data_IF_906454397409
#
_entry.id   IF_906454397409
#
_cell.length_a   1.000
_cell.length_b   1.000
_cell.length_c   1.000
_cell.angle_alpha   90.00
_cell.angle_beta   90.00
_cell.angle_gamma   90.00
#
_symmetry.space_group_name_H-M   'P 1'
#
loop_
_entity.id
_entity.type
_entity.pdbx_description
1 polymer ?
#
# COMPACT_ATOMS: atom_id res chain seq x y z
N UNK A 1 -1.83 -28.95 11.77
CA UNK A 1 -1.16 -29.06 10.45
C UNK A 1 0.39 -29.24 10.86
N UNK A 2 1.39 -30.16 10.47
CA UNK A 2 2.81 -30.39 10.87
C UNK A 2 3.40 -29.34 9.57
N UNK A 3 3.65 -28.20 9.66
CA UNK A 3 4.62 -27.49 8.52
C UNK A 3 5.64 -28.11 8.48
N UNK A 4 6.48 -28.57 7.17
CA UNK A 4 7.94 -28.90 7.32
C UNK A 4 8.68 -27.45 7.98
N UNK A 5 9.34 -27.53 8.48
CA UNK A 5 10.60 -26.64 9.04
C UNK A 5 11.36 -25.68 8.31
N UNK A 6 11.95 -26.36 6.92
CA UNK A 6 12.81 -25.64 6.20
C UNK A 6 11.21 -24.91 5.50
N UNK A 7 10.26 -24.72 5.10
CA UNK A 7 9.19 -24.19 4.34
C UNK A 7 8.34 -23.06 5.42
N UNK A 8 8.63 -23.17 6.89
CA UNK A 8 8.36 -22.09 7.88
C UNK A 8 9.81 -20.95 7.35
N UNK A 9 10.88 -21.67 7.40
CA UNK A 9 11.81 -20.73 7.18
C UNK A 9 11.98 -19.86 5.59
N UNK A 10 11.51 -20.53 4.73
CA UNK A 10 11.42 -19.62 3.55
C UNK A 10 9.96 -19.03 3.34
N UNK A 11 9.24 -19.04 4.02
CA UNK A 11 8.12 -18.49 4.24
C UNK A 11 8.41 -17.41 5.40
N UNK A 12 9.32 -17.23 6.35
CA UNK A 12 9.62 -16.19 7.21
C UNK A 12 10.92 -15.40 6.91
N UNK A 13 11.51 -15.76 5.55
CA UNK A 13 12.64 -15.02 4.76
C UNK A 13 12.34 -14.21 4.00
N UNK A 14 12.77 -12.95 3.72
CA UNK A 14 12.52 -12.05 2.56
C UNK A 14 13.27 -12.71 1.29
N UNK A 15 12.97 -12.82 0.10
CA UNK A 15 13.41 -13.07 -1.02
C UNK A 15 15.13 -11.52 -0.86
N UNK A 16 14.66 -10.76 -0.99
CA UNK A 16 15.09 -9.41 -1.34
C UNK A 16 15.23 -8.57 -0.75
N UNK A 17 15.92 -7.28 -0.37
CA UNK A 17 15.72 -6.05 0.62
C UNK A 17 17.33 -5.56 -0.36
N UNK A 18 16.48 -3.89 -0.66
CA UNK A 18 16.96 -3.47 -1.14
C UNK A 18 16.56 -1.70 -0.11
N UNK A 19 17.95 -1.14 0.32
CA UNK A 19 17.81 0.35 1.16
C UNK A 19 17.99 0.86 0.15
N UNK A 20 17.94 1.94 -0.31
CA UNK A 20 18.27 3.48 -1.07
C UNK A 20 18.15 4.40 -0.65
N UNK A 21 19.37 5.27 -0.35
CA UNK A 21 19.54 7.26 0.18
C UNK A 21 19.78 7.66 -0.79
N UNK A 22 18.90 8.92 -0.94
CA UNK A 22 18.60 9.58 -1.94
C UNK A 22 18.41 10.96 -2.40
N UNK A 23 19.02 11.71 -3.05
CA UNK A 23 19.14 13.46 -2.43
C UNK A 23 17.84 14.43 -3.23
N UNK A 24 17.34 14.97 -2.29
CA UNK A 24 16.03 15.84 -2.86
C UNK A 24 16.33 17.03 -2.74
N UNK A 25 16.10 17.85 -4.05
CA UNK A 25 16.44 19.57 -4.01
C UNK A 25 15.25 20.05 -3.00
N UNK A 26 15.05 20.47 -1.99
CA UNK A 26 14.27 21.42 -1.40
C UNK A 26 13.74 22.79 -1.70
N UNK A 27 12.70 23.28 -1.61
CA UNK A 27 12.08 24.52 -2.34
C UNK A 27 13.31 25.61 -1.23
N UNK A 28 13.60 25.86 -0.26
CA UNK A 28 14.56 26.28 0.19
C UNK A 28 15.77 26.39 -0.88
N UNK A 29 16.06 25.57 -1.04
CA UNK A 29 17.12 25.30 -2.28
C UNK A 29 18.50 24.60 -1.66
N UNK A 30 17.80 23.67 -0.57
CA UNK A 30 18.84 22.83 0.23
C UNK A 30 18.57 21.45 -0.37
N UNK A 31 19.38 20.58 -0.09
CA UNK A 31 19.19 19.03 -0.64
C UNK A 31 19.52 18.54 0.74
N UNK A 32 18.10 17.65 1.21
CA UNK A 32 18.12 16.58 1.66
C UNK A 32 18.38 15.29 1.57
N UNK A 33 18.63 14.17 2.01
CA UNK A 33 19.07 12.84 1.80
C UNK A 33 17.71 12.31 2.73
N UNK A 34 16.82 11.36 1.88
CA UNK A 34 15.87 10.51 2.32
C UNK A 34 16.27 8.95 2.26
N UNK A 35 15.88 8.01 3.13
CA UNK A 35 16.14 7.14 3.16
C UNK A 35 15.13 5.84 2.64
N UNK A 36 14.84 5.34 1.51
CA UNK A 36 13.67 4.71 1.23
C UNK A 36 14.02 2.83 1.10
N UNK A 37 13.38 1.94 1.08
CA UNK A 37 13.38 0.67 1.62
C UNK A 37 12.79 -0.07 0.39
N UNK A 38 12.67 -0.86 -0.49
CA UNK A 38 12.04 -2.14 -1.41
C UNK A 38 12.20 -3.46 -0.88
N UNK A 39 11.07 -4.35 0.24
CA UNK A 39 11.42 -5.93 0.74
C UNK A 39 10.74 -6.76 -0.42
N UNK A 40 11.25 -7.48 -1.20
CA UNK A 40 10.64 -8.81 -2.11
C UNK A 40 10.57 -9.45 -0.58
N UNK A 41 9.41 -10.04 -0.83
CA UNK A 41 9.03 -11.27 0.28
C UNK A 41 8.98 -12.44 -0.56
N UNK A 42 8.13 -12.56 -1.27
CA UNK A 42 7.91 -14.04 -2.17
C UNK A 42 7.38 -13.55 -3.40
N UNK A 43 7.56 -14.72 -4.50
CA UNK A 43 6.97 -14.46 -5.56
C UNK A 43 6.39 -15.76 -6.34
N UNK A 44 6.32 -17.07 -5.27
CA UNK A 44 5.82 -18.12 -5.88
C UNK A 44 4.34 -18.00 -6.15
N UNK A 45 3.60 -17.59 -6.20
CA UNK A 45 2.09 -17.31 -7.10
C UNK A 45 2.25 -16.02 -8.07
N UNK A 46 3.30 -15.43 -8.22
CA UNK A 46 3.15 -14.37 -9.21
C UNK A 46 3.93 -13.26 -9.09
N UNK A 47 4.07 -12.07 -9.73
CA UNK A 47 4.40 -11.31 -9.74
C UNK A 47 4.28 -10.45 -7.75
N UNK A 48 5.17 -9.79 -7.52
CA UNK A 48 5.39 -9.31 -6.51
C UNK A 48 4.29 -7.98 -6.24
N UNK A 49 4.18 -7.97 -5.26
CA UNK A 49 2.76 -6.49 -4.70
C UNK A 49 2.60 -5.74 -3.54
N UNK A 50 2.90 -4.83 -3.61
CA UNK A 50 2.58 -4.12 -2.31
C UNK A 50 2.77 -2.68 -2.15
N UNK A 51 1.92 -1.90 -1.20
CA UNK A 51 1.86 -0.46 -0.95
C UNK A 51 2.84 0.45 -0.87
N UNK A 52 3.28 1.69 -1.48
CA UNK A 52 4.51 2.66 -0.93
C UNK A 52 3.43 3.06 0.11
N UNK A 53 4.68 3.29 1.03
CA UNK A 53 4.12 3.65 2.67
C UNK A 53 5.06 4.65 3.18
N UNK A 54 4.70 6.38 3.04
CA UNK A 54 5.24 7.26 3.52
C UNK A 54 5.13 7.67 5.00
N UNK A 55 5.75 7.20 6.15
CA UNK A 55 5.92 7.73 7.67
C UNK A 55 7.07 7.66 7.72
N UNK A 56 7.46 8.70 8.77
CA UNK A 56 8.48 8.85 9.72
C UNK A 56 8.84 7.55 11.00
N UNK A 57 7.89 7.12 10.91
CA UNK A 57 7.96 5.21 11.68
C UNK A 57 8.65 4.04 11.13
N UNK A 58 8.46 4.59 9.92
CA UNK A 58 8.81 3.20 9.06
C UNK A 58 10.46 2.73 9.42
N UNK A 59 10.31 1.51 9.72
CA UNK A 59 11.86 1.04 9.91
C UNK A 59 12.03 -0.54 8.91
N UNK A 60 13.31 -0.91 8.71
CA UNK A 60 13.26 -2.01 7.50
C UNK A 60 12.91 -3.44 8.28
N UNK A 61 12.63 -3.30 9.68
CA UNK A 61 11.98 -4.74 9.94
C UNK A 61 9.99 -4.53 10.00
N UNK A 62 9.84 -3.41 9.88
CA UNK A 62 8.27 -3.35 9.79
C UNK A 62 7.94 -3.50 8.43
N UNK A 63 8.95 -3.47 7.57
CA UNK A 63 8.78 -3.24 5.59
C UNK A 63 9.17 -4.46 5.90
N UNK A 64 9.94 -5.41 6.28
CA UNK A 64 9.78 -7.14 6.31
C UNK A 64 8.88 -7.49 6.55
N UNK A 65 7.85 -7.17 7.94
CA UNK A 65 6.48 -8.04 8.06
C UNK A 65 5.60 -7.63 7.24
N UNK A 66 5.85 -6.14 6.87
CA UNK A 66 4.39 -5.98 5.88
C UNK A 66 4.98 -6.73 4.11
N UNK A 67 5.98 -6.74 3.86
CA UNK A 67 6.38 -7.69 2.70
C UNK A 67 5.74 -9.18 3.30
N UNK A 68 5.67 -9.30 3.95
CA UNK A 68 5.21 -10.96 4.82
C UNK A 68 3.72 -11.11 4.62
N UNK A 69 3.27 -10.13 5.11
CA UNK A 69 1.51 -10.10 5.35
C UNK A 69 1.33 -9.34 4.32
N UNK A 70 1.43 -9.32 2.86
CA UNK A 70 1.39 -9.05 1.45
C UNK A 70 1.21 -10.59 0.62
N UNK A 71 2.11 -11.17 1.06
CA UNK A 71 2.06 -12.41 0.60
C UNK A 71 1.08 -13.63 1.05
N UNK A 72 0.79 -13.24 2.35
CA UNK A 72 -0.26 -14.31 3.19
C UNK A 72 -1.79 -13.26 2.71
N UNK A 73 -2.01 -11.95 2.09
CA UNK A 73 -2.87 -11.34 1.91
C UNK A 73 -3.21 -12.13 0.30
N UNK A 74 -2.40 -12.26 -0.53
CA UNK A 74 -2.77 -12.46 -1.88
C UNK A 74 -3.32 -13.82 -2.00
N UNK A 75 -2.52 -14.99 -1.00
CA UNK A 75 -2.76 -16.09 -0.69
C UNK A 75 -3.79 -16.40 -0.33
N UNK A 76 -4.65 -15.60 0.48
CA UNK A 76 -5.64 -15.89 1.20
C UNK A 76 -7.03 -15.70 0.40
N UNK A 77 -7.15 -14.93 -0.66
CA UNK A 77 -8.06 -14.64 -1.10
C UNK A 77 -7.62 -15.46 -2.28
N UNK A 78 -6.78 -15.95 -3.03
CA UNK A 78 -6.64 -16.81 -4.30
C UNK A 78 -6.13 -15.69 -5.17
N UNK A 79 -5.63 -14.42 -5.16
CA UNK A 79 -4.61 -14.54 -5.88
C UNK A 79 -3.43 -14.58 -6.41
N UNK A 80 -3.37 -14.71 -7.80
CA UNK A 80 -1.70 -14.81 -7.96
C UNK A 80 -0.60 -13.63 -8.53
N UNK A 81 -0.25 -13.50 -7.13
CA UNK A 81 0.68 -12.46 -6.94
C UNK A 81 1.42 -12.69 -5.48
N UNK A 82 2.78 -12.71 -5.77
CA UNK A 82 3.61 -12.43 -4.46
C UNK A 82 3.62 -11.24 -3.88
N UNK A 83 4.42 -11.16 -2.01
CA UNK A 83 4.25 -10.31 -1.74
C UNK A 83 5.72 -9.12 -1.65
N UNK A 84 5.21 -7.89 -1.67
CA UNK A 84 6.55 -7.04 -1.26
C UNK A 84 5.65 -5.96 -0.73
N UNK A 85 6.87 -5.02 -0.51
CA UNK A 85 6.34 -3.21 0.17
C UNK A 85 7.61 -2.61 -0.41
N UNK A 86 7.31 -1.24 -0.21
CA UNK A 86 7.64 -0.45 -0.60
C UNK A 86 7.83 1.01 0.19
N UNK A 87 8.85 1.38 0.88
CA UNK A 87 8.58 2.42 2.32
C UNK A 87 9.44 3.41 2.12
N UNK A 88 9.13 4.89 2.25
CA UNK A 88 10.19 5.81 2.40
C UNK A 88 10.06 6.45 3.72
N UNK A 89 11.56 6.74 4.59
CA UNK A 89 11.25 7.54 5.64
C UNK A 89 10.75 9.28 5.83
N UNK A 90 9.48 9.01 5.74
CA UNK A 90 9.05 11.20 5.61
C UNK A 90 7.90 10.94 6.05
N UNK A 91 7.57 12.35 6.42
CA UNK A 91 6.08 12.60 7.03
C UNK A 91 5.66 13.46 5.50
N UNK A 92 4.84 12.99 4.78
CA UNK A 92 4.36 13.74 3.47
C UNK A 92 3.76 14.96 3.92
N UNK A 93 3.42 15.32 5.08
CA UNK A 93 2.86 16.74 5.15
C UNK A 93 4.31 17.69 5.82
N UNK A 94 5.41 17.64 6.08
CA UNK A 94 6.13 18.51 6.28
C UNK A 94 6.40 18.74 4.87
N UNK A 95 6.02 18.14 3.91
CA UNK A 95 6.83 18.78 2.33
C UNK A 95 5.78 19.36 1.35
N UNK A 96 6.37 20.52 0.91
CA UNK A 96 5.69 21.43 -0.28
C UNK A 96 5.25 19.97 -1.17
N UNK A 97 4.13 20.12 -1.90
CA UNK A 97 3.68 19.39 -3.40
C UNK A 97 4.73 19.03 -4.50
N UNK A 98 5.54 19.98 -4.65
CA UNK A 98 6.57 19.88 -5.52
C UNK A 98 7.87 19.02 -4.89
N UNK A 99 7.81 19.65 -3.71
CA UNK A 99 9.06 18.42 -2.48
C UNK A 99 8.71 16.78 -2.51
N UNK A 100 7.70 17.16 -2.29
CA UNK A 100 6.65 15.15 -2.39
C UNK A 100 6.86 14.32 -3.71
N UNK A 101 6.64 15.30 -5.07
CA UNK A 101 7.07 15.28 -6.39
C UNK A 101 8.35 14.65 -6.57
N UNK A 102 9.45 15.44 -6.54
CA UNK A 102 10.91 15.28 -6.62
C UNK A 102 10.93 14.23 -5.50
N UNK A 103 10.48 13.87 -4.41
CA UNK A 103 10.79 12.83 -3.83
C UNK A 103 10.49 11.83 -4.15
N UNK A 104 9.25 11.46 -4.87
CA UNK A 104 8.64 10.52 -5.40
C UNK A 104 9.34 9.66 -6.67
N UNK A 105 9.73 10.95 -7.34
CA UNK A 105 10.18 10.58 -8.86
C UNK A 105 11.64 10.12 -8.71
N UNK A 106 12.36 10.59 -7.55
CA UNK A 106 13.42 10.26 -7.33
C UNK A 106 13.90 8.72 -6.80
N UNK A 107 12.90 8.64 -5.73
CA UNK A 107 12.71 7.08 -5.03
C UNK A 107 11.93 6.30 -6.63
N UNK A 108 11.57 6.64 -7.43
CA UNK A 108 10.91 6.06 -8.27
C UNK A 108 12.13 5.29 -9.04
N UNK A 109 13.05 6.14 -9.63
CA UNK A 109 14.11 5.99 -10.47
C UNK A 109 15.07 4.97 -9.24
N UNK A 110 15.23 5.09 -8.50
CA UNK A 110 16.45 4.10 -7.45
C UNK A 110 15.95 3.20 -7.22
N UNK A 111 14.47 2.27 -7.31
CA UNK A 111 13.82 1.45 -7.05
C UNK A 111 13.93 0.54 -8.70
N UNK A 112 13.87 1.46 -9.66
CA UNK A 112 13.63 0.91 -11.04
C UNK A 112 14.03 -0.36 -11.25
N UNK A 113 15.20 -0.65 -11.04
CA UNK A 113 15.90 -1.90 -11.04
C UNK A 113 15.95 -3.29 -10.50
N UNK A 114 14.64 -3.42 -9.56
CA UNK A 114 14.01 -4.85 -9.19
C UNK A 114 12.48 -4.07 -9.42
N UNK A 115 11.69 -3.35 -9.71
CA UNK A 115 10.34 -3.72 -10.45
C UNK A 115 10.04 -3.58 -11.70
N UNK A 116 8.76 -4.04 -11.70
CA UNK A 116 8.01 -4.07 -13.38
C UNK A 116 6.91 -4.92 -12.98
N UNK A 117 6.24 -4.62 -14.32
CA UNK A 117 4.69 -4.99 -14.81
C UNK A 117 5.09 -6.83 -14.48
N UNK A 118 5.96 -7.30 -14.48
CA UNK A 118 5.46 -8.55 -14.19
C UNK A 118 6.46 -9.33 -12.94
N UNK A 119 7.74 -8.42 -12.46
CA UNK A 119 8.32 -8.46 -11.61
C UNK A 119 8.05 -8.36 -9.84
N UNK A 120 7.19 -6.96 -10.33
CA UNK A 120 7.24 -6.23 -8.61
C UNK A 120 6.25 -5.09 -8.59
N UNK A 121 5.02 -5.07 -8.34
CA UNK A 121 4.42 -4.08 -9.00
C UNK A 121 4.14 -3.00 -7.38
N UNK A 122 4.28 -1.58 -7.19
CA UNK A 122 3.99 -0.72 -6.41
C UNK A 122 2.06 -0.26 -6.25
N UNK A 123 1.43 -0.11 -5.30
CA UNK A 123 0.55 0.53 -5.35
C UNK A 123 0.36 1.73 -3.99
N UNK A 124 -1.02 2.78 -4.11
CA UNK A 124 -0.78 3.23 -2.55
C UNK A 124 -0.33 2.47 -1.49
N UNK A 125 -0.28 3.39 -0.48
CA UNK A 125 -0.32 2.84 0.93
C UNK A 125 -0.38 4.10 2.00
N UNK A 126 -0.23 4.05 2.75
CA UNK A 126 -0.43 4.98 4.07
C UNK A 126 0.25 6.46 3.71
N UNK A 127 0.01 7.64 4.28
CA UNK A 127 1.02 8.69 3.30
C UNK A 127 1.06 8.27 1.67
N UNK A 128 0.45 8.21 1.01
CA UNK A 128 0.53 8.34 -0.77
C UNK A 128 -0.84 7.86 -1.48
N UNK A 129 -1.11 8.32 -2.28
CA UNK A 129 -2.55 8.58 -3.00
C UNK A 129 -2.42 8.19 -4.50
N UNK A 130 -3.24 8.48 -5.31
CA UNK A 130 -3.32 8.27 -6.72
C UNK A 130 -2.53 8.97 -7.49
N UNK A 131 -2.42 10.73 -6.99
CA UNK A 131 -1.12 11.22 -7.61
C UNK A 131 0.02 10.93 -7.50
N UNK A 132 0.67 10.01 -6.51
CA UNK A 132 1.49 10.04 -6.22
C UNK A 132 2.09 8.73 -7.26
N UNK A 133 1.31 7.66 -6.83
CA UNK A 133 1.20 6.90 -8.64
C UNK A 133 1.30 7.04 -9.86
N UNK A 134 0.57 8.17 -9.86
CA UNK A 134 1.11 9.26 -11.39
C UNK A 134 2.47 9.13 -11.66
N UNK A 135 2.97 10.10 -10.63
CA UNK A 135 4.34 10.28 -10.77
C UNK A 135 5.57 9.56 -10.89
N UNK A 136 5.24 8.30 -9.34
CA UNK A 136 5.70 7.14 -9.92
C UNK A 136 5.36 6.52 -11.38
N UNK A 137 4.45 6.51 -12.16
CA UNK A 137 4.38 5.98 -13.25
C UNK A 137 4.64 6.50 -14.81
N UNK A 138 4.73 7.98 -14.73
CA UNK A 138 5.76 8.79 -15.45
C UNK A 138 7.26 8.92 -15.27
N UNK A 139 7.43 8.40 -14.22
CA UNK A 139 9.08 8.49 -14.03
C UNK A 139 9.33 7.36 -14.69
N UNK A 140 9.01 6.31 -14.35
CA UNK A 140 9.11 4.67 -15.01
C UNK A 140 9.58 4.66 -16.17
N UNK A 141 8.07 5.06 -16.25
CA UNK A 141 7.99 4.97 -17.91
C UNK A 141 8.76 5.58 -18.71
N UNK A 142 9.63 6.89 -18.50
CA UNK A 142 10.45 8.03 -18.82
C UNK A 142 11.78 6.95 -19.09
N UNK A 143 11.85 6.60 -17.66
CA UNK A 143 13.27 6.03 -17.84
C UNK A 143 12.98 4.17 -18.53
N UNK A 144 11.96 4.10 -19.62
CA UNK A 144 11.76 2.76 -20.04
C UNK A 144 11.23 3.34 -21.33
N UNK A 145 11.29 4.51 -22.03
CA UNK A 145 11.01 5.19 -23.50
C UNK A 145 9.69 5.33 -23.91
N UNK A 146 9.00 4.33 -22.88
CA UNK A 146 7.89 4.33 -23.40
C UNK A 146 6.51 4.12 -22.25
N UNK A 147 5.28 4.28 -22.51
CA UNK A 147 4.85 4.44 -21.06
C UNK A 147 4.23 2.95 -20.72
N UNK A 148 4.19 2.87 -19.67
CA UNK A 148 4.13 1.38 -19.07
C UNK A 148 2.92 1.53 -17.51
N UNK A 149 1.74 1.78 -17.57
CA UNK A 149 0.98 1.97 -17.07
C UNK A 149 0.51 0.91 -16.30
N UNK A 150 1.33 -0.47 -16.63
CA UNK A 150 1.41 -1.77 -15.66
C UNK A 150 1.90 -1.62 -14.53
N UNK A 151 2.99 -0.85 -14.31
CA UNK A 151 3.78 -0.94 -13.33
C UNK A 151 3.38 -0.31 -12.05
N UNK A 152 2.35 0.20 -11.83
CA UNK A 152 1.72 0.63 -10.13
C UNK A 152 0.15 0.01 -10.81
N UNK A 153 -0.21 0.31 -9.47
CA UNK A 153 -1.89 0.36 -9.16
C UNK A 153 -2.41 1.32 -8.61
N UNK A 154 -3.75 1.72 -8.29
CA UNK A 154 -4.22 2.82 -7.79
C UNK A 154 -3.95 4.30 -7.84
N UNK A 155 -3.69 4.26 -9.59
CA UNK A 155 -3.22 5.24 -10.28
C UNK A 155 -4.75 6.07 -10.43
N UNK A 156 -5.24 7.46 -10.95
CA UNK A 156 -6.41 7.87 -11.52
C UNK A 156 -6.60 7.49 -12.73
N UNK A 157 -7.95 7.29 -13.26
CA UNK A 157 -8.21 6.60 -13.70
C UNK A 157 -8.22 6.99 -15.52
N UNK A 158 -7.99 8.09 -15.29
CA UNK A 158 -7.68 8.95 -16.67
C UNK A 158 -6.29 8.59 -17.65
N UNK A 159 -5.45 8.05 -16.59
CA UNK A 159 -3.93 6.80 -16.89
C UNK A 159 -4.42 5.95 -17.05
N UNK A 160 -5.55 5.25 -16.79
CA UNK A 160 -6.58 3.93 -16.62
C UNK A 160 -5.62 3.40 -15.29
N UNK A 161 -6.42 3.89 -14.09
CA UNK A 161 -6.75 3.27 -12.89
C UNK A 161 -8.17 2.57 -13.06
N UNK A 162 -8.27 1.35 -12.07
CA UNK A 162 -9.80 1.10 -11.82
C UNK A 162 -10.88 1.55 -11.11
N UNK A 163 -11.99 1.20 -11.89
CA UNK A 163 -13.13 1.78 -11.13
C UNK A 163 -13.49 0.94 -9.90
N UNK A 164 -13.73 1.84 -8.37
CA UNK A 164 -13.63 1.46 -7.84
C UNK A 164 -12.95 0.73 -6.40
N UNK A 165 -11.67 1.19 -6.77
CA UNK A 165 -10.44 1.23 -6.10
C UNK A 165 -10.56 1.93 -4.71
N UNK A 166 -11.37 3.42 -4.94
CA UNK A 166 -10.86 4.32 -3.53
C UNK A 166 -11.58 3.42 -3.28
N UNK A 167 -13.20 2.55 -3.37
CA UNK A 167 -13.52 2.25 -1.96
C UNK A 167 -13.38 0.85 -1.76
N UNK A 168 -12.43 0.64 -2.31
CA UNK A 168 -12.55 -1.27 -2.12
C UNK A 168 -11.81 -1.56 -0.73
N UNK A 169 -11.08 -0.92 -0.34
CA UNK A 169 -10.79 -1.35 1.11
C UNK A 169 -11.52 -1.28 2.63
N UNK A 170 -12.65 -0.51 2.29
CA UNK A 170 -13.49 -0.25 3.05
C UNK A 170 -14.94 -1.02 2.64
N UNK A 171 -14.95 -1.45 1.63
CA UNK A 171 -15.70 -1.85 0.74
C UNK A 171 -15.57 -3.68 1.85
N UNK A 172 -14.45 -3.75 1.34
CA UNK A 172 -14.61 -5.28 1.63
C UNK A 172 -14.04 -5.37 3.65
N UNK A 173 -13.90 -4.48 4.42
CA UNK A 173 -14.35 -4.16 5.53
C UNK A 173 -15.95 -4.43 6.14
N UNK A 174 -16.93 -3.96 4.53
CA UNK A 174 -18.32 -3.78 5.33
C UNK A 174 -18.39 -5.42 4.91
N UNK A 175 -17.79 -6.04 3.90
CA UNK A 175 -18.59 -7.58 3.48
C UNK A 175 -18.00 -8.30 4.70
N UNK A 176 -16.62 -8.26 5.39
CA UNK A 176 -15.68 -9.01 6.15
C UNK A 176 -16.63 -8.91 8.10
N UNK A 177 -17.49 -7.34 7.92
CA UNK A 177 -18.30 -7.23 8.86
C UNK A 177 -19.69 -8.07 8.87
N UNK A 178 -20.30 -7.60 7.68
CA UNK A 178 -21.39 -8.59 7.52
C UNK A 178 -21.46 -10.25 7.45
N UNK A 179 -20.08 -10.65 7.30
CA UNK A 179 -19.84 -12.42 7.45
C UNK A 179 -20.00 -12.44 8.52
N UNK A 180 -18.94 -11.81 9.69
CA UNK A 180 -18.89 -11.89 11.21
C UNK A 180 -20.22 -11.71 11.70
N UNK A 181 -21.20 -10.58 11.45
CA UNK A 181 -22.11 -10.49 12.38
C UNK A 181 -23.25 -12.09 12.01
N UNK A 182 -23.06 -12.72 10.99
CA UNK A 182 -24.21 -13.29 10.85
C UNK A 182 -23.73 -14.82 11.66
N UNK A 183 -22.16 -15.05 11.25
CA UNK A 183 -21.63 -16.03 12.58
C UNK A 183 -21.70 -15.59 13.70
N UNK A 184 -21.96 -14.33 14.46
CA UNK A 184 -22.27 -14.36 15.48
C UNK A 184 -23.80 -14.17 16.03
N UNK A 185 -24.81 -14.19 14.85
CA UNK A 185 -26.14 -13.71 14.94
C UNK A 185 -26.07 -12.72 15.44
N UNK A 186 -25.42 -11.76 14.94
CA UNK A 186 -25.74 -10.03 15.12
C UNK A 186 -26.63 -9.36 13.89
N UNK A 187 -27.96 -9.19 13.91
CA UNK A 187 -28.49 -8.34 12.73
C UNK A 187 -27.59 -6.72 12.44
N UNK A 188 -27.21 -6.83 11.41
CA UNK A 188 -26.39 -5.64 11.53
C UNK A 188 -26.86 -4.18 11.39
N UNK A 189 -28.65 -4.36 10.90
CA UNK A 189 -29.35 -3.45 10.68
C UNK A 189 -29.83 -2.98 12.02
N UNK A 190 -29.27 -1.64 12.20
CA UNK A 190 -29.29 -0.88 13.88
C UNK A 190 -28.55 -1.54 14.86
N UNK A 191 -27.14 -2.43 14.68
CA UNK A 191 -26.18 -2.02 15.31
C UNK A 191 -25.42 -0.97 15.93
N UNK A 192 -24.99 -1.15 16.71
CA UNK A 192 -24.07 0.14 16.75
C UNK A 192 -22.48 0.00 16.89
N UNK A 193 -22.32 0.55 16.10
CA UNK A 193 -20.90 0.88 15.43
C UNK A 193 -19.21 1.83 15.14
N UNK A 194 -18.61 1.72 16.59
CA UNK A 194 -17.34 2.56 16.77
C UNK A 194 -16.24 1.97 15.92
N UNK A 195 -15.53 3.53 15.33
CA UNK A 195 -14.81 3.32 13.87
C UNK A 195 -13.50 4.00 14.56
N UNK A 196 -12.20 3.38 14.72
CA UNK A 196 -11.47 3.48 15.31
C UNK A 196 -10.00 3.70 13.93
N UNK A 197 -9.64 4.79 14.07
CA UNK A 197 -8.78 5.55 12.42
C UNK A 197 -10.25 5.85 10.93
N UNK A 198 -10.35 7.27 10.95
CA UNK A 198 -11.01 7.89 9.82
C UNK A 198 -10.09 8.33 8.47
N UNK A 199 -9.31 7.81 8.15
CA UNK A 199 -8.90 8.00 7.17
C UNK A 199 -9.73 7.36 5.95
N UNK A 200 -8.48 7.31 4.65
CA UNK A 200 -9.16 6.22 3.66
C UNK A 200 -10.22 5.22 3.46
N UNK A 201 -9.77 4.61 4.72
CA UNK A 201 -10.22 3.12 4.32
C UNK A 201 -12.07 3.22 5.56
N UNK A 202 -11.24 3.90 7.09
CA UNK A 202 -12.13 3.91 8.28
C UNK A 202 -13.45 4.82 7.79
N UNK A 203 -13.41 5.85 7.00
CA UNK A 203 -14.27 6.84 6.58
C UNK A 203 -15.54 6.57 5.50
N UNK A 204 -15.04 5.49 4.48
CA UNK A 204 -15.48 4.42 3.63
C UNK A 204 -16.25 3.51 4.20
N UNK A 205 -15.76 3.05 5.08
CA UNK A 205 -15.89 1.07 5.75
C UNK A 205 -17.66 2.33 6.70
N UNK A 206 -17.08 3.48 7.27
CA UNK A 206 -18.19 4.18 8.37
C UNK A 206 -19.57 4.23 7.25
N UNK A 207 -19.15 5.01 6.34
CA UNK A 207 -20.19 5.05 5.37
C UNK A 207 -20.86 4.21 4.65
N UNK A 208 -20.75 3.22 4.62
CA UNK A 208 -20.34 1.96 3.63
C UNK A 208 -21.50 1.19 5.19
N UNK A 209 -21.08 1.41 5.99
CA UNK A 209 -21.38 0.73 7.40
C UNK A 209 -23.37 0.94 7.34
N UNK A 210 -23.33 2.66 7.42
CA UNK A 210 -24.48 3.01 7.62
C UNK A 210 -25.35 3.00 6.76
N UNK A 211 -24.76 2.63 5.59
CA UNK A 211 -25.88 3.23 4.46
C UNK A 211 -26.70 1.26 4.23
N UNK A 212 -25.78 0.21 4.82
CA UNK A 212 -26.43 -1.08 5.17
C UNK A 212 -26.97 -1.09 6.59
N UNK A 213 -27.58 0.20 7.34
CA UNK A 213 -28.07 0.10 8.72
C UNK A 213 -27.33 -0.04 9.69
N UNK A 214 -26.00 0.11 9.56
CA UNK A 214 -25.66 0.20 11.17
C UNK A 214 -25.72 1.73 11.54
N UNK A 215 -25.58 2.03 13.04
CA UNK A 215 -25.61 2.55 13.42
C UNK A 215 -24.29 3.54 14.19
N UNK A 216 -23.13 4.20 13.08
CA UNK A 216 -22.42 4.75 13.24
C UNK A 216 -22.35 5.86 14.78
N UNK A 217 -21.80 5.40 15.56
CA UNK A 217 -22.15 6.08 16.68
C UNK A 217 -20.78 7.20 17.58
N UNK A 218 -19.90 6.24 17.19
CA UNK A 218 -18.16 6.79 17.43
C UNK A 218 -17.35 7.13 16.19
N UNK A 219 -16.60 7.75 15.77
CA UNK A 219 -15.23 7.58 14.95
C UNK A 219 -14.01 8.53 16.19
N UNK A 220 -12.83 7.89 15.62
CA UNK A 220 -11.68 8.48 16.67
C UNK A 220 -10.67 8.33 15.49
N UNK A 221 -9.81 9.27 15.57
CA UNK A 221 -8.45 9.82 14.48
C UNK A 221 -7.22 9.65 15.28
N UNK A 222 -6.22 10.26 14.55
CA UNK A 222 -4.76 10.37 15.77
C UNK A 222 -4.82 11.69 15.65
N UNK A 223 -5.72 12.73 15.13
CA UNK A 223 -5.10 14.10 14.97
C UNK A 223 -6.59 14.41 15.35
#
# INVERSE_FOLDING_TARGET
MDINPGMVEVLSTPRRELTVNFPVRMDDGTTRVFTGYRVQHNDARGPMKGGLRYSKLVSLDEVKALAMLMTWKWAVVDLPYGGAKVSVIVNPKELSEGELERLTRRYASEISIIIGPSEDIPAPDMGTDGKIMAWFMDTYSMNKGHSVPGIVTGKPLEIGGSKGRVEATGRGVLYMTQEACKLRGIDLNGATVAVQGFGNVGSVAARLLAQAGAKVVAVSDAF
#
